data_IF_990929196178
#
_entry.id   IF_990929196178
#
_cell.length_a   1.000
_cell.length_b   1.000
_cell.length_c   1.000
_cell.angle_alpha   90.00
_cell.angle_beta   90.00
_cell.angle_gamma   90.00
#
_symmetry.space_group_name_H-M   'P 1'
#
loop_
_entity.id
_entity.type
_entity.pdbx_description
1 polymer ?
#
# COMPACT_ATOMS: atom_id res chain seq x y z
N UNK A 1 -10.45 12.00 15.31
CA UNK A 1 -9.96 10.75 15.59
C UNK A 1 -8.61 10.16 15.22
N UNK A 2 -7.00 10.48 15.43
CA UNK A 2 -6.72 10.29 14.37
C UNK A 2 -5.92 9.16 14.53
N UNK A 3 -5.55 8.45 13.59
CA UNK A 3 -5.08 7.03 13.05
C UNK A 3 -3.62 7.06 13.91
N UNK A 4 -3.66 6.39 15.36
CA UNK A 4 -2.85 5.79 16.05
C UNK A 4 -1.38 5.37 15.16
N UNK A 5 -0.25 6.19 15.50
CA UNK A 5 0.79 5.78 14.76
C UNK A 5 1.41 4.14 14.63
N UNK A 6 0.94 3.87 15.18
CA UNK A 6 1.67 2.16 15.63
C UNK A 6 0.41 1.43 14.54
N UNK A 7 -0.50 2.12 13.80
CA UNK A 7 -1.25 1.23 13.37
C UNK A 7 -0.81 1.73 11.68
N UNK A 8 -0.29 2.98 11.65
CA UNK A 8 0.18 2.88 10.20
C UNK A 8 0.95 2.10 9.79
N UNK A 9 2.05 1.35 10.29
CA UNK A 9 2.85 0.60 9.93
C UNK A 9 2.35 -0.87 9.89
N UNK A 10 1.62 -1.76 10.06
CA UNK A 10 0.38 -2.94 10.11
C UNK A 10 -0.29 -2.45 8.54
N UNK A 11 -1.23 -1.28 8.21
CA UNK A 11 -1.68 -0.97 7.05
C UNK A 11 -0.75 -0.85 6.28
N UNK A 12 0.67 -0.07 5.88
CA UNK A 12 1.75 -0.01 4.93
C UNK A 12 1.70 -1.45 4.57
N UNK A 13 2.28 -2.40 5.75
CA UNK A 13 2.63 -3.61 5.75
C UNK A 13 1.26 -4.51 4.79
N UNK A 14 0.41 -4.48 5.57
CA UNK A 14 -1.00 -5.32 4.59
C UNK A 14 -1.35 -4.84 3.17
N UNK A 15 -0.92 -3.42 3.40
CA UNK A 15 -1.69 -2.74 1.59
C UNK A 15 -0.47 -3.15 0.52
N UNK A 16 1.07 -3.39 0.81
CA UNK A 16 2.13 -4.25 0.49
C UNK A 16 1.88 -5.44 -0.28
N UNK A 17 1.58 -6.30 0.94
CA UNK A 17 1.13 -7.18 0.93
C UNK A 17 0.37 -7.90 -0.50
N UNK A 18 -1.06 -7.29 -0.44
CA UNK A 18 -1.77 -7.19 -0.90
C UNK A 18 -1.45 -6.86 -2.05
N UNK A 19 -1.10 -5.56 -2.53
CA UNK A 19 -0.42 -5.33 -4.14
C UNK A 19 0.20 -6.50 -4.52
N UNK A 20 1.43 -6.89 -4.07
CA UNK A 20 2.50 -8.04 -4.53
C UNK A 20 1.51 -9.12 -5.16
N UNK A 21 0.46 -9.67 -4.15
CA UNK A 21 -0.55 -10.43 -4.35
C UNK A 21 -1.25 -10.36 -5.37
N UNK A 22 -2.00 -8.81 -5.72
CA UNK A 22 -2.54 -8.72 -7.17
C UNK A 22 -1.98 -8.63 -8.30
N UNK A 23 -1.25 -7.66 -8.31
CA UNK A 23 0.18 -7.47 -9.35
C UNK A 23 0.74 -9.18 -9.56
N UNK A 24 1.06 -10.62 -8.91
CA UNK A 24 1.26 -11.78 -9.23
C UNK A 24 -0.10 -12.69 -9.86
N UNK A 25 -0.97 -12.61 -9.20
CA UNK A 25 -1.83 -13.48 -9.61
C UNK A 25 -3.39 -13.17 -10.03
N UNK A 26 -3.07 -11.98 -10.23
CA UNK A 26 -4.55 -11.33 -11.01
C UNK A 26 -4.01 -10.76 -12.22
N UNK A 27 -4.46 -11.18 -13.38
CA UNK A 27 -4.14 -10.53 -14.72
C UNK A 27 -5.14 -10.29 -15.37
N UNK A 28 -5.81 -9.04 -14.73
CA UNK A 28 -6.99 -8.43 -15.50
C UNK A 28 -6.70 -7.01 -16.41
N UNK A 29 -6.96 -7.76 -17.84
CA UNK A 29 -6.88 -6.78 -19.10
C UNK A 29 -7.69 -6.38 -19.76
N UNK A 30 -8.11 -5.20 -19.09
CA UNK A 30 -9.79 -4.39 -20.49
C UNK A 30 -9.03 -3.70 -21.56
N UNK A 31 -9.57 -3.70 -22.42
CA UNK A 31 -9.45 -3.02 -23.88
C UNK A 31 -8.09 -2.22 -23.98
N UNK A 32 -6.93 -2.96 -23.47
CA UNK A 32 -5.06 -2.76 -23.70
C UNK A 32 -4.96 -2.06 -22.25
N UNK A 33 -5.99 -1.78 -21.13
CA UNK A 33 -5.88 -1.18 -19.95
C UNK A 33 -5.02 -2.76 -18.71
N UNK A 34 -3.97 -2.44 -18.18
CA UNK A 34 -3.99 -3.31 -17.09
C UNK A 34 -4.47 -3.39 -15.88
N UNK A 35 -5.44 -3.65 -15.46
CA UNK A 35 -6.16 -3.55 -14.01
C UNK A 35 -5.64 -3.80 -13.41
N UNK A 36 -4.78 -5.09 -13.42
CA UNK A 36 -4.19 -5.39 -12.40
C UNK A 36 -2.58 -4.56 -11.44
N UNK A 37 -2.27 -3.97 -13.24
CA UNK A 37 -1.38 -3.22 -12.37
C UNK A 37 -1.73 -1.78 -12.35
N UNK A 38 -2.69 -1.20 -12.37
CA UNK A 38 -2.89 0.05 -12.03
C UNK A 38 -3.41 -0.53 -10.23
N UNK A 39 -3.91 -1.37 -10.11
CA UNK A 39 -4.51 -1.63 -8.77
C UNK A 39 -3.52 -1.70 -7.81
N UNK A 40 -2.02 -2.39 -8.10
CA UNK A 40 -0.73 -3.35 -7.49
C UNK A 40 -0.25 -1.67 -7.43
N UNK A 41 -0.28 -0.49 -8.34
CA UNK A 41 0.36 0.92 -8.26
C UNK A 41 -0.10 1.60 -7.01
N UNK A 42 -1.73 1.19 -7.03
CA UNK A 42 -2.65 2.13 -5.68
C UNK A 42 -1.99 1.51 -4.60
N UNK A 43 -1.90 0.25 -4.74
CA UNK A 43 -1.73 -0.65 -2.92
C UNK A 43 -0.30 -0.10 -2.50
N UNK A 44 0.69 -0.29 -3.29
CA UNK A 44 2.30 0.40 -3.59
C UNK A 44 2.69 1.62 -2.52
N UNK A 45 1.65 2.53 -3.51
CA UNK A 45 1.87 3.87 -3.11
C UNK A 45 0.86 4.29 -1.83
N UNK A 46 -0.03 3.77 -1.52
CA UNK A 46 -0.94 4.01 -0.12
C UNK A 46 0.15 3.13 0.97
N UNK A 47 1.20 1.87 0.63
CA UNK A 47 1.74 1.51 1.65
C UNK A 47 3.17 2.13 2.07
N UNK A 48 3.66 2.69 0.99
CA UNK A 48 4.90 4.02 0.72
C UNK A 48 4.47 5.16 1.87
N UNK A 49 3.13 5.38 1.20
CA UNK A 49 2.94 6.90 1.97
C UNK A 49 2.43 6.54 3.50
N UNK A 50 2.11 5.48 3.89
CA UNK A 50 1.89 4.95 5.55
C UNK A 50 3.07 4.94 5.80
N UNK A 51 3.90 4.04 5.93
CA UNK A 51 5.41 4.01 5.92
C UNK A 51 6.07 5.20 6.14
N UNK A 52 6.00 6.28 5.35
CA UNK A 52 6.73 7.77 5.48
C UNK A 52 5.89 8.10 6.42
N UNK A 53 4.53 8.35 6.66
CA UNK A 53 4.19 9.28 7.75
C UNK A 53 4.45 8.58 9.22
N UNK A 54 4.31 6.76 8.90
CA UNK A 54 5.19 6.28 9.90
C UNK A 54 6.31 6.84 10.46
N UNK A 55 7.20 6.82 9.75
CA UNK A 55 8.18 7.46 9.87
C UNK A 55 8.94 9.18 10.37
N UNK A 56 7.98 9.64 9.56
CA UNK A 56 7.73 11.29 10.10
C UNK A 56 7.19 11.68 11.25
N UNK A 57 6.44 11.08 11.59
CA UNK A 57 5.29 10.68 12.90
C UNK A 57 5.80 10.41 14.06
N UNK A 58 6.86 9.20 13.63
CA UNK A 58 7.13 8.45 15.10
C UNK A 58 8.43 9.65 15.37
N UNK A 59 8.14 9.73 17.08
CA UNK A 59 9.15 10.73 17.95
C UNK A 59 10.13 10.11 18.02
N UNK A 60 11.65 10.20 17.58
CA UNK A 60 13.28 9.76 17.81
C UNK A 60 12.65 10.25 19.31
N UNK A 61 12.97 8.71 20.29
CA UNK A 61 13.44 8.34 21.51
C UNK A 61 14.61 8.61 21.32
#
# INVERSE_FOLDING_TARGET
MGLKTETMLPIGMITMALGILIGRFVQIEISGFAISDFVEGILVGVSLTMNLAYLALKPRK
#
